data_IF_502879743823
#
_entry.id   IF_502879743823
#
_cell.length_a   1.000
_cell.length_b   1.000
_cell.length_c   1.000
_cell.angle_alpha   90.00
_cell.angle_beta   90.00
_cell.angle_gamma   90.00
#
_symmetry.space_group_name_H-M   'P 1'
#
loop_
_entity.id
_entity.type
_entity.pdbx_description
1 polymer ?
#
# COMPACT_ATOMS: atom_id res chain seq x y z
N UNK A 1 -10.85 15.26 -9.16
CA UNK A 1 -9.70 15.15 -9.95
C UNK A 1 -9.42 13.80 -10.28
N UNK A 2 -9.64 12.47 -8.87
CA UNK A 2 -9.44 11.13 -9.29
C UNK A 2 -10.99 10.51 -9.75
N UNK A 3 -11.78 11.20 -8.83
CA UNK A 3 -12.87 10.16 -8.95
C UNK A 3 -13.84 10.68 -10.60
N UNK A 4 -13.31 11.98 -11.08
CA UNK A 4 -13.95 12.41 -12.21
C UNK A 4 -13.37 11.86 -13.36
N UNK A 5 -12.02 11.69 -13.56
CA UNK A 5 -11.24 10.79 -14.50
C UNK A 5 -12.17 9.84 -14.73
N UNK A 6 -12.58 8.94 -13.18
CA UNK A 6 -13.05 7.53 -13.20
C UNK A 6 -14.26 7.55 -14.12
N UNK A 7 -14.99 8.34 -13.82
CA UNK A 7 -16.59 8.48 -14.43
C UNK A 7 -16.49 8.69 -15.43
N UNK A 8 -15.41 9.70 -16.01
CA UNK A 8 -15.60 10.31 -17.72
C UNK A 8 -14.90 8.73 -18.26
N UNK A 9 -13.75 8.64 -18.08
CA UNK A 9 -13.66 6.88 -18.60
C UNK A 9 -14.38 5.95 -18.91
N UNK A 10 -15.41 5.53 -17.98
CA UNK A 10 -16.30 5.21 -17.60
C UNK A 10 -17.48 5.02 -18.53
N UNK A 11 -17.90 6.25 -18.83
CA UNK A 11 -18.35 6.77 -19.75
C UNK A 11 -17.74 6.78 -21.20
N UNK A 12 -16.44 7.04 -21.45
CA UNK A 12 -15.67 6.58 -22.82
C UNK A 12 -15.80 5.08 -23.02
N UNK A 13 -16.34 4.17 -21.90
CA UNK A 13 -15.92 2.86 -22.14
C UNK A 13 -14.42 2.24 -22.16
N UNK A 14 -13.41 3.26 -21.36
CA UNK A 14 -12.45 2.65 -21.45
C UNK A 14 -11.99 2.38 -20.30
N UNK A 15 -11.38 0.70 -20.30
CA UNK A 15 -11.68 -0.13 -18.48
C UNK A 15 -10.30 0.54 -18.08
N UNK A 16 -9.38 1.57 -18.29
CA UNK A 16 -7.96 1.37 -18.14
C UNK A 16 -7.73 1.70 -16.54
N UNK A 17 -8.54 2.13 -16.01
CA UNK A 17 -8.65 2.27 -14.12
C UNK A 17 -9.34 1.30 -13.19
N UNK A 18 -10.01 0.36 -14.17
CA UNK A 18 -10.79 -0.76 -13.53
C UNK A 18 -10.16 -1.85 -13.26
N UNK A 19 -9.99 -2.72 -11.75
CA UNK A 19 -9.30 -3.76 -11.37
C UNK A 19 -10.25 -4.68 -12.41
N UNK A 20 -9.38 -5.57 -13.21
CA UNK A 20 -9.91 -6.91 -13.93
C UNK A 20 -10.34 -7.73 -13.00
N UNK A 21 -11.50 -8.65 -12.96
CA UNK A 21 -11.63 -9.93 -12.17
C UNK A 21 -10.68 -10.61 -12.06
N UNK A 22 -9.38 -11.39 -12.54
CA UNK A 22 -8.73 -11.74 -12.31
C UNK A 22 -7.82 -11.25 -11.97
N UNK A 23 -6.98 -9.64 -11.75
CA UNK A 23 -6.22 -9.32 -10.70
C UNK A 23 -7.06 -9.08 -9.84
N UNK A 24 -8.18 -8.80 -9.54
CA UNK A 24 -8.90 -9.42 -8.01
C UNK A 24 -8.91 -10.35 -7.51
N UNK A 25 -9.20 -11.34 -8.19
CA UNK A 25 -8.81 -12.85 -7.46
C UNK A 25 -7.30 -13.41 -7.51
N UNK A 26 -6.12 -12.60 -8.35
CA UNK A 26 -5.11 -12.53 -7.76
C UNK A 26 -4.75 -12.19 -6.54
N UNK A 27 -5.09 -10.69 -5.98
CA UNK A 27 -5.09 -10.11 -5.22
C UNK A 27 -6.08 -10.69 -3.83
N UNK A 28 -6.99 -11.49 -4.23
CA UNK A 28 -7.34 -12.17 -3.06
C UNK A 28 -6.62 -13.25 -2.85
N UNK A 29 -6.14 -14.55 -3.30
CA UNK A 29 -5.33 -15.51 -3.12
C UNK A 29 -4.47 -15.41 -2.45
N UNK A 30 -3.74 -14.02 -3.27
CA UNK A 30 -2.65 -13.56 -2.06
C UNK A 30 -2.33 -12.98 -0.63
N UNK A 31 -3.63 -12.54 -0.82
CA UNK A 31 -3.93 -11.94 0.76
C UNK A 31 -4.84 -12.67 1.62
N UNK A 32 -5.89 -13.47 0.96
CA UNK A 32 -6.44 -14.15 1.76
C UNK A 32 -6.26 -15.32 3.00
N UNK A 33 -4.98 -15.94 2.65
CA UNK A 33 -4.23 -17.04 3.67
C UNK A 33 -3.99 -16.03 4.72
N UNK A 34 -3.48 -14.89 4.83
CA UNK A 34 -2.53 -13.83 5.96
C UNK A 34 -4.06 -13.47 6.50
N UNK A 35 -4.85 -12.96 5.98
CA UNK A 35 -6.17 -12.46 6.82
C UNK A 35 -6.85 -13.38 7.87
N UNK A 36 -6.53 -14.87 7.04
CA UNK A 36 -7.75 -15.87 8.15
C UNK A 36 -7.04 -16.22 9.12
N UNK A 37 -5.12 -15.54 8.76
CA UNK A 37 -4.59 -16.01 10.37
C UNK A 37 -4.90 -15.00 11.02
N UNK A 38 -4.79 -13.85 10.85
CA UNK A 38 -5.48 -12.57 11.91
C UNK A 38 -6.27 -12.94 12.48
N UNK A 39 -7.92 -12.72 11.70
CA UNK A 39 -8.80 -13.35 11.95
C UNK A 39 -8.92 -14.47 13.15
N UNK A 40 -7.67 -15.88 13.66
CA UNK A 40 -7.39 -16.37 14.01
C UNK A 40 -6.56 -16.03 15.43
N UNK A 41 -6.46 -14.63 15.40
CA UNK A 41 -5.67 -14.28 16.50
C UNK A 41 -4.19 -14.58 16.30
N UNK A 42 -3.98 -15.49 15.31
CA UNK A 42 -2.64 -15.97 15.45
C UNK A 42 -1.42 -15.45 15.31
N UNK A 43 -1.22 -13.78 14.75
CA UNK A 43 -1.19 -12.38 14.81
C UNK A 43 -1.47 -11.83 14.96
N UNK A 44 -1.04 -10.65 16.41
CA UNK A 44 -1.25 -8.96 17.12
C UNK A 44 -0.32 -8.32 16.31
N UNK A 45 -1.38 -7.15 16.18
CA UNK A 45 -0.80 -5.79 15.63
C UNK A 45 0.37 -5.49 16.75
N UNK A 46 1.74 -5.01 16.46
CA UNK A 46 2.09 -3.95 16.95
C UNK A 46 1.41 -2.81 17.37
N UNK A 47 1.91 -2.36 18.85
CA UNK A 47 1.51 -1.11 19.27
C UNK A 47 2.54 0.04 18.85
N UNK A 48 2.35 1.28 18.21
CA UNK A 48 2.79 2.38 17.95
C UNK A 48 1.87 3.43 18.30
N UNK A 49 2.77 4.75 18.13
CA UNK A 49 2.63 5.98 18.89
C UNK A 49 2.18 6.95 17.54
N UNK A 50 0.60 6.98 18.02
CA UNK A 50 0.06 8.09 16.68
C UNK A 50 0.78 8.93 16.50
N UNK A 51 0.79 9.29 14.78
CA UNK A 51 1.95 10.23 14.39
C UNK A 51 3.01 9.73 14.27
N UNK A 52 3.67 8.45 14.32
CA UNK A 52 4.91 8.00 14.24
C UNK A 52 4.86 7.34 13.15
N UNK A 53 5.65 6.72 12.09
CA UNK A 53 5.85 5.97 10.85
C UNK A 53 5.00 4.64 11.35
N UNK A 54 4.54 4.56 12.34
CA UNK A 54 4.55 2.85 12.63
C UNK A 54 5.54 2.31 13.84
N UNK A 55 5.06 0.99 13.58
CA UNK A 55 6.44 -0.12 14.78
C UNK A 55 7.51 0.11 14.22
N UNK A 56 9.17 -0.26 14.79
CA UNK A 56 10.15 -0.21 14.74
C UNK A 56 10.45 -1.65 13.62
N UNK A 57 9.56 -2.11 13.93
CA UNK A 57 9.59 -3.44 12.97
C UNK A 57 9.58 -3.99 11.46
N UNK A 58 8.45 -2.90 11.18
CA UNK A 58 8.51 -2.60 9.85
C UNK A 58 9.45 -2.16 9.06
N UNK A 59 10.46 -0.99 9.65
CA UNK A 59 11.70 -0.73 9.16
C UNK A 59 12.77 -1.86 8.76
N UNK A 60 12.49 -2.47 10.02
CA UNK A 60 13.92 -3.66 9.92
C UNK A 60 13.44 -4.99 9.00
N UNK A 61 11.91 -4.76 8.90
CA UNK A 61 11.65 -5.59 7.96
C UNK A 61 11.88 -5.40 6.33
N UNK A 62 12.01 -3.91 6.25
CA UNK A 62 12.10 -3.44 4.88
C UNK A 62 13.14 -3.30 4.58
N UNK A 63 14.47 -3.12 5.89
CA UNK A 63 15.84 -3.45 5.57
C UNK A 63 15.85 -4.72 5.64
N UNK A 64 15.91 -6.01 6.08
CA UNK A 64 15.96 -7.16 6.13
C UNK A 64 15.45 -7.95 4.43
N UNK A 65 14.38 -7.15 3.46
CA UNK A 65 14.04 -7.09 2.26
C UNK A 65 14.90 -6.23 1.74
N UNK A 66 15.82 -5.98 1.22
CA UNK A 66 17.28 -5.27 0.99
C UNK A 66 16.52 -3.78 0.64
N UNK A 67 15.46 -3.31 1.37
CA UNK A 67 15.38 -1.59 1.29
C UNK A 67 16.45 -0.98 2.04
N UNK A 68 17.83 -0.10 1.40
CA UNK A 68 18.11 0.93 1.94
C UNK A 68 17.92 2.36 1.68
N UNK A 69 17.28 2.84 3.08
CA UNK A 69 17.29 3.64 3.24
C UNK A 69 18.78 4.87 3.31
N UNK A 70 17.91 5.81 1.67
CA UNK A 70 19.22 7.21 1.83
C UNK A 70 18.69 8.26 2.70
N UNK A 71 19.76 8.09 3.68
CA UNK A 71 20.04 9.13 5.05
C UNK A 71 20.56 10.72 4.16
N UNK A 72 19.98 11.56 4.30
CA UNK A 72 20.35 13.25 3.73
C UNK A 72 19.95 13.43 2.14
N UNK A 73 18.92 13.04 1.83
CA UNK A 73 18.24 13.56 0.45
C UNK A 73 16.95 14.80 1.04
N UNK A 74 17.80 15.94 0.72
CA UNK A 74 16.60 17.65 1.32
C UNK A 74 16.20 17.78 0.00
N UNK A 75 15.11 17.59 -0.15
CA UNK A 75 13.95 18.22 -1.11
C UNK A 75 14.08 19.85 -0.86
N UNK A 76 14.85 20.58 -1.71
CA UNK A 76 14.05 22.06 -1.64
C UNK A 76 13.16 22.23 -2.95
N UNK A 77 12.01 23.02 -2.15
CA UNK A 77 11.10 23.54 -3.40
C UNK A 77 11.66 24.15 -4.30
N UNK A 78 11.50 24.16 -5.90
CA UNK A 78 11.96 25.42 -6.48
C UNK A 78 10.92 26.24 -6.38
N UNK A 79 12.03 27.64 -5.92
CA UNK A 79 11.49 29.03 -5.95
C UNK A 79 11.32 29.48 -7.51
N UNK A 80 9.86 29.46 -7.77
CA UNK A 80 9.60 29.95 -8.92
C UNK A 80 9.82 31.93 -8.83
#
# INVERSE_FOLDING_TARGET
MVFDTILFNAFQGKQDKEVWTFELKAAWEIFTPLLHRIDRDEMKPLPYKPGSRGPEEADKLAEKAGYVQTHGYIWIPPTF
#
